data_IF_861591835545
#
_entry.id   IF_861591835545
#
_cell.length_a   1.000
_cell.length_b   1.000
_cell.length_c   1.000
_cell.angle_alpha   90.00
_cell.angle_beta   90.00
_cell.angle_gamma   90.00
#
_symmetry.space_group_name_H-M   'P 1'
#
loop_
_entity.id
_entity.type
_entity.pdbx_description
1 polymer ?
#
# COMPACT_ATOMS: atom_id res chain seq x y z
N UNK A 1 -6.34 -23.53 -61.82
CA UNK A 1 -6.37 -22.13 -62.11
C UNK A 1 -5.11 -22.05 -60.57
N UNK A 2 -4.34 -21.98 -60.45
CA UNK A 2 -2.84 -21.93 -59.90
C UNK A 2 -2.87 -21.24 -58.29
N UNK A 3 -3.16 -22.06 -56.96
CA UNK A 3 -1.74 -21.49 -56.06
C UNK A 3 -1.97 -20.26 -55.80
N UNK A 4 -2.13 -20.20 -54.33
CA UNK A 4 -0.71 -19.60 -53.31
C UNK A 4 -0.69 -18.11 -52.97
N UNK A 5 -0.21 -17.71 -52.14
CA UNK A 5 0.05 -17.06 -50.71
C UNK A 5 0.74 -15.88 -50.73
N UNK A 6 0.77 -15.13 -49.72
CA UNK A 6 1.97 -14.43 -48.73
C UNK A 6 1.87 -12.79 -48.73
N UNK A 7 2.34 -12.80 -47.75
CA UNK A 7 3.15 -11.60 -46.87
C UNK A 7 3.73 -10.42 -47.74
N UNK A 8 4.24 -9.13 -46.74
CA UNK A 8 5.48 -8.36 -46.99
C UNK A 8 5.45 -7.52 -47.52
N UNK A 9 5.91 -6.44 -46.99
CA UNK A 9 6.66 -5.52 -46.97
C UNK A 9 6.42 -4.12 -47.90
N UNK A 10 6.55 -2.73 -47.10
CA UNK A 10 7.51 -2.03 -46.97
C UNK A 10 7.66 -0.93 -48.41
N UNK A 11 7.70 0.37 -48.42
CA UNK A 11 8.65 1.52 -48.56
C UNK A 11 8.78 2.24 -50.35
N UNK A 12 8.24 2.62 -50.24
CA UNK A 12 8.86 4.22 -51.60
C UNK A 12 7.84 5.18 -51.21
N UNK A 13 8.38 6.55 -50.83
CA UNK A 13 9.41 7.63 -51.33
C UNK A 13 8.46 7.97 -53.06
N UNK A 14 8.53 9.57 -52.77
CA UNK A 14 7.98 10.39 -54.29
C UNK A 14 9.47 11.18 -53.73
N UNK A 15 9.82 11.57 -54.22
CA UNK A 15 10.82 12.86 -54.57
C UNK A 15 9.67 13.79 -56.10
N UNK A 16 10.15 14.88 -55.51
CA UNK A 16 9.63 16.01 -56.16
C UNK A 16 10.66 17.44 -56.34
N UNK A 17 11.12 17.91 -57.32
CA UNK A 17 12.05 18.71 -56.85
C UNK A 17 11.62 20.61 -58.29
N UNK A 18 11.84 21.50 -57.39
CA UNK A 18 11.88 22.49 -58.50
C UNK A 18 12.18 23.99 -58.08
N UNK A 19 14.23 24.05 -57.72
CA UNK A 19 14.12 25.48 -57.55
C UNK A 19 13.74 26.89 -58.38
N UNK A 20 14.34 28.71 -58.39
CA UNK A 20 15.38 29.22 -57.13
C UNK A 20 14.70 29.95 -56.61
N UNK A 21 15.67 30.60 -56.03
CA UNK A 21 16.30 32.02 -55.95
C UNK A 21 15.14 33.20 -53.99
N UNK A 22 16.65 33.32 -53.68
CA UNK A 22 17.03 34.25 -53.30
C UNK A 22 18.49 34.28 -52.16
N UNK A 23 19.37 34.83 -52.47
CA UNK A 23 20.53 35.23 -51.58
C UNK A 23 20.20 35.80 -50.59
N UNK A 24 21.28 34.92 -49.46
CA UNK A 24 22.08 36.62 -48.49
C UNK A 24 21.77 35.29 -47.19
N UNK A 25 23.30 35.63 -46.38
CA UNK A 25 23.41 35.59 -44.98
C UNK A 25 23.50 34.20 -44.15
N UNK A 26 24.49 33.71 -44.31
CA UNK A 26 25.70 32.41 -43.47
C UNK A 26 25.49 33.07 -41.63
N UNK A 27 25.52 31.79 -41.12
CA UNK A 27 26.10 32.40 -39.80
C UNK A 27 27.28 31.38 -39.51
N UNK A 28 28.73 31.21 -39.59
CA UNK A 28 29.64 30.54 -38.84
C UNK A 28 29.10 30.65 -37.22
N UNK A 29 28.89 29.41 -36.71
CA UNK A 29 28.96 28.74 -35.39
C UNK A 29 29.04 27.62 -35.05
N UNK A 30 30.55 27.28 -35.07
CA UNK A 30 30.32 25.21 -34.44
C UNK A 30 31.58 24.75 -34.35
N UNK A 31 32.09 24.82 -33.11
CA UNK A 31 33.30 24.54 -32.66
C UNK A 31 33.67 24.63 -31.12
N UNK A 32 32.67 25.85 -30.47
CA UNK A 32 33.34 26.29 -29.36
C UNK A 32 32.62 25.46 -27.94
N UNK A 33 31.59 24.41 -28.48
CA UNK A 33 30.85 23.89 -26.97
C UNK A 33 31.54 22.53 -26.52
N UNK A 34 32.38 21.66 -27.16
CA UNK A 34 32.65 20.39 -27.29
C UNK A 34 33.71 20.29 -26.72
N UNK A 35 35.16 21.50 -26.18
CA UNK A 35 36.39 21.82 -26.07
C UNK A 35 35.83 22.09 -24.29
N UNK A 36 35.24 22.44 -23.84
CA UNK A 36 34.26 22.98 -22.60
C UNK A 36 34.23 22.10 -21.82
N UNK A 37 33.90 20.74 -22.53
CA UNK A 37 33.08 19.78 -21.33
C UNK A 37 34.33 18.62 -21.36
N UNK A 38 35.33 18.57 -21.80
CA UNK A 38 36.20 17.61 -21.93
C UNK A 38 37.20 18.06 -20.65
N UNK A 39 37.92 19.39 -20.95
CA UNK A 39 38.65 19.69 -19.71
C UNK A 39 37.91 19.78 -18.40
N UNK A 40 36.59 19.87 -18.24
CA UNK A 40 36.05 19.96 -17.20
C UNK A 40 36.00 19.23 -16.28
N UNK A 41 35.75 17.54 -17.08
CA UNK A 41 35.52 16.18 -16.58
C UNK A 41 37.29 15.81 -16.31
N UNK A 42 38.03 16.33 -16.83
CA UNK A 42 39.79 15.64 -16.73
C UNK A 42 40.04 16.68 -15.51
N UNK A 43 39.97 17.99 -15.07
CA UNK A 43 40.21 18.85 -13.84
C UNK A 43 39.03 17.96 -12.86
N UNK A 44 37.91 17.76 -13.05
CA UNK A 44 37.81 17.12 -11.74
C UNK A 44 38.23 15.65 -11.42
N UNK A 45 38.66 14.73 -12.44
CA UNK A 45 39.03 13.74 -12.09
C UNK A 45 40.56 13.99 -11.88
N UNK A 46 41.28 14.95 -11.95
CA UNK A 46 42.13 15.22 -11.74
C UNK A 46 42.47 15.58 -9.84
N UNK A 47 41.28 16.76 -9.87
CA UNK A 47 41.00 17.30 -8.02
C UNK A 47 40.99 15.70 -6.79
N UNK A 48 40.07 14.87 -8.00
CA UNK A 48 39.61 13.71 -7.32
C UNK A 48 40.92 12.65 -6.73
N UNK A 49 42.10 12.91 -7.43
CA UNK A 49 43.50 12.30 -7.33
C UNK A 49 44.24 13.30 -6.76
N UNK A 50 43.83 14.63 -6.08
CA UNK A 50 45.36 15.24 -5.58
C UNK A 50 44.50 15.48 -3.80
N UNK A 51 42.96 15.48 -3.88
CA UNK A 51 42.72 15.67 -2.50
C UNK A 51 42.42 14.09 -1.72
N UNK A 52 42.92 13.50 -1.35
CA UNK A 52 43.30 12.54 -0.34
C UNK A 52 42.14 13.25 1.00
N UNK A 53 41.05 12.81 0.31
CA UNK A 53 39.93 13.03 1.18
C UNK A 53 39.53 11.71 1.80
N UNK A 54 39.79 11.55 3.41
CA UNK A 54 39.91 10.06 3.60
C UNK A 54 38.92 9.44 3.85
N UNK A 55 38.44 8.28 2.82
CA UNK A 55 37.38 7.85 2.87
C UNK A 55 36.86 7.21 3.64
N UNK A 56 37.47 7.00 5.06
CA UNK A 56 37.07 6.37 6.52
C UNK A 56 36.31 7.71 6.74
N UNK A 57 36.50 8.79 6.83
CA UNK A 57 35.50 9.91 6.95
C UNK A 57 34.02 9.95 6.44
N UNK A 58 34.04 9.84 5.43
CA UNK A 58 32.99 9.81 4.30
C UNK A 58 31.86 8.62 4.43
N UNK A 59 32.81 7.10 4.69
CA UNK A 59 32.24 5.85 4.78
C UNK A 59 31.60 5.96 6.04
N UNK A 60 32.01 6.49 7.21
CA UNK A 60 31.84 6.26 9.10
C UNK A 60 30.65 7.70 8.67
N UNK A 61 30.29 8.47 7.90
CA UNK A 61 29.06 9.41 8.14
C UNK A 61 28.34 8.60 6.98
N UNK A 62 28.29 7.24 5.97
CA UNK A 62 27.31 6.81 5.93
C UNK A 62 26.38 5.75 5.82
N UNK A 63 27.62 5.19 7.08
CA UNK A 63 27.49 3.84 7.71
C UNK A 63 27.53 4.44 9.34
N UNK A 64 27.30 5.33 9.82
CA UNK A 64 27.01 5.25 11.29
C UNK A 64 25.26 4.83 11.59
N UNK A 65 25.80 3.19 11.29
CA UNK A 65 24.64 2.12 11.54
C UNK A 65 24.20 2.49 13.23
N UNK A 66 23.02 3.09 12.98
CA UNK A 66 21.74 3.33 14.03
C UNK A 66 22.27 1.57 14.73
N UNK A 67 22.92 1.92 16.16
CA UNK A 67 22.95 0.54 17.06
C UNK A 67 21.82 -0.72 16.37
N UNK A 68 22.31 -1.64 16.14
CA UNK A 68 22.16 -3.16 15.13
C UNK A 68 20.81 -3.55 16.74
N UNK A 69 19.89 -3.50 16.29
CA UNK A 69 18.86 -4.64 16.68
C UNK A 69 19.48 -5.66 15.86
N UNK A 70 18.99 -6.95 16.83
CA UNK A 70 20.19 -8.14 16.64
C UNK A 70 19.81 -8.84 15.38
N UNK A 71 20.65 -9.35 14.20
CA UNK A 71 20.22 -10.03 13.34
C UNK A 71 19.31 -11.03 13.58
N UNK A 72 19.50 -11.55 14.80
CA UNK A 72 18.34 -12.62 15.68
C UNK A 72 16.96 -11.67 15.79
N UNK A 73 16.52 -11.12 15.93
CA UNK A 73 15.37 -10.20 16.30
C UNK A 73 14.95 -10.50 14.27
N UNK A 74 15.19 -9.99 13.48
CA UNK A 74 14.80 -9.98 11.94
C UNK A 74 14.61 -11.74 11.68
N UNK A 75 15.49 -12.33 11.60
CA UNK A 75 15.19 -13.80 12.02
C UNK A 75 13.93 -14.25 12.30
N UNK A 76 14.14 -14.01 13.86
CA UNK A 76 12.78 -14.03 14.78
C UNK A 76 11.71 -13.82 14.18
N UNK A 77 11.72 -12.57 13.25
CA UNK A 77 9.97 -12.04 12.70
C UNK A 77 10.56 -13.01 11.11
N UNK A 78 11.06 -13.18 10.39
CA UNK A 78 10.78 -14.01 9.08
C UNK A 78 10.42 -15.26 9.53
N UNK A 79 11.13 -16.03 11.00
CA UNK A 79 10.19 -17.32 11.21
C UNK A 79 8.70 -17.49 11.64
N UNK A 80 8.50 -16.32 12.71
CA UNK A 80 7.28 -16.18 12.64
C UNK A 80 6.48 -15.13 11.34
N UNK A 81 6.67 -15.10 10.48
CA UNK A 81 5.86 -15.04 9.14
C UNK A 81 5.87 -16.24 8.76
N UNK A 82 6.55 -17.26 8.36
CA UNK A 82 6.68 -18.45 8.11
C UNK A 82 5.84 -19.33 8.80
N UNK A 83 5.74 -19.37 9.63
CA UNK A 83 4.67 -19.73 10.71
C UNK A 83 3.45 -19.37 10.71
N UNK A 84 3.11 -18.29 9.94
CA UNK A 84 1.65 -17.83 9.81
C UNK A 84 1.34 -18.75 8.52
N UNK A 85 1.90 -18.29 7.30
CA UNK A 85 1.38 -18.64 5.95
C UNK A 85 1.11 -20.36 6.17
N UNK A 86 -0.30 -19.82 5.64
CA UNK A 86 -0.50 -21.46 5.52
C UNK A 86 0.36 -22.20 4.41
N UNK A 87 0.25 -23.86 4.70
CA UNK A 87 1.31 -24.41 4.09
C UNK A 87 -0.41 -24.94 2.49
N UNK A 88 0.73 -24.74 1.47
CA UNK A 88 -0.29 -25.04 0.21
C UNK A 88 -0.73 -26.41 -0.18
N UNK A 89 -1.11 -27.32 0.14
CA UNK A 89 -1.64 -28.32 -0.29
C UNK A 89 -2.80 -28.93 -1.01
N UNK A 90 -2.40 -29.54 -2.30
CA UNK A 90 -3.11 -30.11 -3.35
C UNK A 90 -4.80 -30.41 -2.78
N UNK A 91 -5.10 -30.67 -1.60
CA UNK A 91 -6.44 -31.04 -1.15
C UNK A 91 -7.52 -30.07 -1.09
N UNK A 92 -6.98 -29.09 -1.26
CA UNK A 92 -7.31 -27.85 -0.83
C UNK A 92 -8.47 -27.05 -2.06
N UNK A 93 -9.36 -26.56 -2.05
CA UNK A 93 -10.29 -25.77 -3.23
C UNK A 93 -10.64 -24.70 -2.98
N UNK A 94 -10.78 -24.20 -4.10
CA UNK A 94 -10.86 -22.44 -4.17
C UNK A 94 -11.67 -22.30 -3.50
N UNK A 95 -11.07 -20.93 -2.67
CA UNK A 95 -11.75 -20.08 -1.65
C UNK A 95 -11.62 -20.86 -0.22
N UNK A 96 -10.98 -21.78 0.44
CA UNK A 96 -10.31 -22.51 1.50
C UNK A 96 -9.21 -21.86 1.98
N UNK A 97 -8.34 -20.91 1.20
CA UNK A 97 -6.78 -20.52 1.25
C UNK A 97 -7.21 -19.14 1.07
N UNK A 98 -8.23 -18.60 1.79
CA UNK A 98 -8.15 -16.83 1.61
C UNK A 98 -9.41 -16.28 1.01
N UNK A 99 -10.62 -15.42 1.45
CA UNK A 99 -11.41 -14.56 0.45
C UNK A 99 -11.55 -13.49 1.48
N UNK A 100 -11.04 -12.19 0.69
CA UNK A 100 -10.48 -11.00 1.16
C UNK A 100 -11.96 -10.00 0.73
N UNK A 101 -12.76 -9.42 1.55
CA UNK A 101 -13.19 -8.01 1.34
C UNK A 101 -12.54 -6.81 1.10
N UNK A 102 -12.25 -5.99 -0.19
CA UNK A 102 -12.18 -4.28 -0.03
C UNK A 102 -13.39 -3.77 -0.04
N UNK A 103 -13.74 -2.64 0.96
CA UNK A 103 -14.50 -1.89 1.35
C UNK A 103 -14.07 -0.50 0.96
N UNK A 104 -14.29 0.25 -0.39
CA UNK A 104 -13.73 1.26 -0.69
C UNK A 104 -14.05 1.42 -2.53
N UNK A 105 -13.48 3.33 -2.55
CA UNK A 105 -13.47 3.25 -3.42
C UNK A 105 -15.19 3.69 -4.31
N UNK A 106 -14.51 5.38 -4.41
CA UNK A 106 -15.34 6.26 -4.54
C UNK A 106 -15.19 6.89 -6.52
N UNK A 107 -16.55 7.94 -6.73
CA UNK A 107 -15.86 8.59 -7.94
C UNK A 107 -14.65 9.06 -8.31
N UNK A 108 -13.93 9.64 -7.28
CA UNK A 108 -12.74 10.28 -7.07
C UNK A 108 -11.49 9.28 -7.40
N UNK A 109 -11.94 8.29 -6.24
CA UNK A 109 -10.71 7.29 -5.68
C UNK A 109 -10.79 5.68 -6.49
N UNK A 110 -10.72 5.98 -7.32
CA UNK A 110 -10.64 4.33 -7.93
C UNK A 110 -10.14 2.92 -8.33
N UNK A 111 -8.61 3.40 -7.74
CA UNK A 111 -7.30 3.08 -7.79
C UNK A 111 -6.88 2.17 -6.43
N UNK A 112 -7.40 2.84 -5.45
CA UNK A 112 -6.94 2.53 -3.95
C UNK A 112 -7.58 1.20 -4.03
N UNK A 113 -8.99 1.10 -4.46
CA UNK A 113 -9.27 -0.40 -4.00
C UNK A 113 -9.17 -1.50 -4.69
N UNK A 114 -8.80 -1.42 -5.66
CA UNK A 114 -7.85 -2.25 -6.94
C UNK A 114 -6.63 -2.56 -6.45
N UNK A 115 -5.55 -1.86 -5.93
CA UNK A 115 -4.24 -2.01 -5.45
C UNK A 115 -4.26 -2.99 -3.90
N UNK A 116 -5.36 -2.21 -2.99
CA UNK A 116 -5.59 -3.18 -2.18
C UNK A 116 -6.22 -4.66 -2.18
N UNK A 117 -7.17 -4.78 -3.48
CA UNK A 117 -7.37 -5.76 -3.83
C UNK A 117 -6.54 -7.03 -4.92
N UNK A 118 -5.66 -6.47 -5.57
CA UNK A 118 -5.12 -7.29 -6.35
C UNK A 118 -3.61 -8.02 -5.30
N UNK A 119 -3.04 -6.84 -4.39
CA UNK A 119 -1.81 -7.54 -3.38
C UNK A 119 -2.72 -8.38 -2.40
N UNK A 120 -4.00 -8.86 -2.04
CA UNK A 120 -4.41 -9.80 -1.75
C UNK A 120 -4.60 -10.81 -2.58
N UNK A 121 -4.52 -11.10 -3.98
CA UNK A 121 -4.38 -12.08 -4.72
C UNK A 121 -2.98 -12.67 -4.84
N UNK A 122 -2.09 -11.54 -4.67
CA UNK A 122 -0.69 -11.77 -5.25
C UNK A 122 0.29 -12.01 -3.69
N UNK A 123 -0.31 -11.88 -2.85
CA UNK A 123 0.23 -12.89 -1.56
C UNK A 123 -0.64 -14.28 -1.00
N UNK A 124 -1.70 -14.35 -2.20
CA UNK A 124 -2.14 -15.68 -2.16
C UNK A 124 -3.61 -16.00 -1.78
N UNK A 125 -4.23 -14.76 -1.43
CA UNK A 125 -5.50 -15.09 -1.63
C UNK A 125 -6.44 -15.72 -2.81
N UNK A 126 -6.73 -16.70 -2.80
CA UNK A 126 -7.82 -17.19 -3.61
C UNK A 126 -8.75 -16.36 -4.09
N UNK A 127 -9.66 -15.78 -3.36
CA UNK A 127 -11.19 -14.52 -3.66
C UNK A 127 -10.56 -13.22 -2.93
N UNK A 128 -10.88 -12.66 -4.02
CA UNK A 128 -11.03 -11.09 -3.96
C UNK A 128 -12.31 -10.23 -4.40
N UNK A 129 -12.51 -9.75 -3.34
CA UNK A 129 -14.07 -9.10 -3.63
C UNK A 129 -13.97 -7.46 -3.50
N UNK A 130 -13.94 -7.03 -4.64
CA UNK A 130 -14.37 -5.09 -4.12
C UNK A 130 -15.51 -4.75 -4.15
N UNK A 131 -16.07 -4.29 -2.92
CA UNK A 131 -17.22 -4.07 -2.83
C UNK A 131 -17.34 -2.12 -2.81
N UNK A 132 -17.80 -1.53 -4.00
CA UNK A 132 -17.48 -0.17 -4.40
C UNK A 132 -18.63 0.60 -4.97
N UNK A 133 -18.82 2.42 -5.11
CA UNK A 133 -19.49 2.54 -5.77
C UNK A 133 -19.65 2.14 -6.87
N UNK A 134 -21.08 2.61 -8.01
CA UNK A 134 -21.37 1.97 -9.01
C UNK A 134 -20.40 2.83 -10.21
N UNK A 135 -19.78 4.13 -10.22
CA UNK A 135 -19.02 4.92 -11.13
C UNK A 135 -17.56 4.21 -10.63
N UNK A 136 -17.18 3.62 -9.32
CA UNK A 136 -15.69 3.59 -9.48
C UNK A 136 -15.70 1.79 -10.16
N UNK A 137 -16.75 1.34 -10.00
CA UNK A 137 -16.89 -0.23 -10.70
C UNK A 137 -16.40 -0.93 -12.08
N UNK A 138 -16.55 0.11 -13.48
CA UNK A 138 -16.07 0.00 -14.18
C UNK A 138 -14.52 -0.34 -14.65
N UNK A 139 -14.33 0.88 -13.77
CA UNK A 139 -12.71 1.05 -13.83
C UNK A 139 -11.94 0.34 -12.91
N UNK A 140 -12.58 0.35 -11.94
CA UNK A 140 -11.73 -1.83 -11.24
C UNK A 140 -11.54 -2.64 -12.11
N UNK A 141 -13.06 -2.78 -12.82
CA UNK A 141 -13.04 -4.23 -13.70
C UNK A 141 -11.95 -3.94 -14.35
N UNK A 142 -11.74 -2.55 -15.34
CA UNK A 142 -10.96 -3.00 -16.11
C UNK A 142 -9.07 -2.78 -16.21
N UNK A 143 -8.87 -2.75 -14.89
CA UNK A 143 -7.41 -3.09 -14.38
C UNK A 143 -7.20 -4.61 -14.36
N UNK A 144 -8.01 -5.26 -13.64
CA UNK A 144 -8.14 -6.75 -13.75
C UNK A 144 -9.53 -7.68 -14.10
N UNK A 145 -9.09 -8.67 -14.38
CA UNK A 145 -10.88 -9.77 -14.82
C UNK A 145 -10.80 -10.17 -13.49
N UNK A 146 -9.52 -10.78 -12.64
CA UNK A 146 -9.61 -11.91 -11.43
C UNK A 146 -10.63 -10.89 -10.59
N UNK A 147 -10.89 -9.64 -9.95
CA UNK A 147 -11.20 -9.01 -9.25
C UNK A 147 -12.60 -9.30 -9.05
N UNK A 148 -13.61 -9.65 -7.92
CA UNK A 148 -15.03 -9.92 -8.42
C UNK A 148 -15.66 -8.33 -7.57
N UNK A 149 -16.00 -7.49 -8.38
CA UNK A 149 -16.43 -6.26 -8.13
C UNK A 149 -17.78 -5.79 -8.33
N UNK A 150 -18.20 -5.71 -6.91
CA UNK A 150 -19.82 -5.31 -6.67
C UNK A 150 -20.01 -4.07 -6.39
N UNK A 151 -20.61 -3.44 -7.21
CA UNK A 151 -21.17 -1.80 -7.26
C UNK A 151 -22.45 -1.25 -6.55
N UNK A 152 -21.79 -1.69 -5.09
CA UNK A 152 -23.40 -1.98 -3.92
C UNK A 152 -22.86 -0.32 -3.09
N UNK A 153 -21.98 -0.19 -2.67
CA UNK A 153 -21.49 0.84 -1.67
C UNK A 153 -22.50 2.16 -1.40
N UNK A 154 -23.07 2.61 -2.80
CA UNK A 154 -23.58 4.25 -3.30
C UNK A 154 -24.99 3.77 -2.74
N UNK A 155 -25.67 2.55 -2.62
CA UNK A 155 -26.89 1.96 -3.01
C UNK A 155 -27.66 2.57 -1.70
N UNK A 156 -28.77 2.86 -1.38
CA UNK A 156 -29.48 2.85 0.17
C UNK A 156 -29.67 1.08 0.73
N UNK A 157 -29.79 0.13 -0.12
CA UNK A 157 -29.66 -1.19 0.65
C UNK A 157 -27.85 -1.71 0.33
N UNK A 158 -27.24 -0.81 0.62
CA UNK A 158 -25.39 -1.09 0.72
C UNK A 158 -25.21 -2.36 2.01
N UNK A 159 -25.71 -1.98 2.91
CA UNK A 159 -25.18 -2.76 4.03
C UNK A 159 -26.10 -4.15 3.92
N UNK A 160 -27.46 -4.34 3.75
CA UNK A 160 -28.40 -5.66 3.21
C UNK A 160 -26.77 -6.35 2.16
N UNK A 161 -26.78 -5.77 0.99
CA UNK A 161 -26.21 -6.22 -0.25
C UNK A 161 -24.63 -6.74 0.75
N UNK A 162 -24.06 -5.95 1.21
CA UNK A 162 -22.46 -6.41 1.47
C UNK A 162 -22.46 -7.48 2.44
N UNK A 163 -23.69 -7.46 3.21
CA UNK A 163 -24.23 -8.29 4.78
C UNK A 163 -24.02 -10.06 4.08
N UNK A 164 -25.01 -10.32 2.10
CA UNK A 164 -25.30 -11.64 1.89
C UNK A 164 -23.70 -12.16 1.52
N UNK A 165 -22.34 -11.07 1.49
CA UNK A 165 -20.88 -11.70 1.48
C UNK A 165 -20.28 -12.04 2.59
N UNK A 166 -20.80 -11.73 3.56
CA UNK A 166 -19.74 -11.16 5.11
C UNK A 166 -19.69 -12.86 5.20
N UNK A 167 -20.48 -13.77 5.03
CA UNK A 167 -20.20 -15.57 5.77
C UNK A 167 -19.19 -15.94 4.62
N UNK A 168 -19.37 -15.31 3.81
CA UNK A 168 -18.13 -15.52 2.97
C UNK A 168 -16.51 -15.36 2.81
N UNK A 169 -16.87 -14.21 3.43
CA UNK A 169 -15.19 -13.31 3.71
C UNK A 169 -14.38 -13.67 5.18
N UNK A 170 -13.58 -13.89 4.94
CA UNK A 170 -12.35 -14.44 6.19
C UNK A 170 -11.91 -13.23 6.11
N UNK A 171 -11.51 -12.32 6.14
CA UNK A 171 -10.81 -10.03 5.61
C UNK A 171 -12.13 -9.45 5.68
N UNK A 172 -12.39 -8.56 5.97
CA UNK A 172 -12.93 -7.03 5.62
C UNK A 172 -11.59 -6.21 5.49
N UNK A 173 -11.42 -5.70 4.85
CA UNK A 173 -10.56 -4.26 4.18
C UNK A 173 -11.02 -3.40 4.26
N UNK A 174 -11.18 -2.35 4.97
CA UNK A 174 -12.13 -1.04 4.94
C UNK A 174 -11.33 0.81 4.91
N UNK A 175 -11.44 1.07 3.93
CA UNK A 175 -11.23 2.54 3.92
C UNK A 175 -10.37 2.73 2.46
N UNK A 176 -9.68 2.09 1.91
CA UNK A 176 -8.77 2.34 0.73
C UNK A 176 -9.76 3.26 -0.72
N UNK A 177 -9.77 4.70 -0.99
CA UNK A 177 -10.18 4.98 -1.39
C UNK A 177 -11.96 5.19 -1.39
N UNK A 178 -12.27 5.22 -0.35
CA UNK A 178 -13.35 5.45 0.29
C UNK A 178 -14.24 6.58 0.06
N UNK A 179 -13.19 7.98 -0.16
CA UNK A 179 -14.08 9.17 0.32
C UNK A 179 -14.94 9.66 1.74
N UNK A 180 -15.09 11.00 1.55
CA UNK A 180 -15.51 11.35 2.72
C UNK A 180 -17.28 12.07 2.55
N UNK A 181 -18.23 11.07 1.39
CA UNK A 181 -19.03 11.44 1.50
C UNK A 181 -20.34 11.29 2.38
N UNK A 182 -20.62 11.35 2.98
CA UNK A 182 -21.41 11.20 4.73
C UNK A 182 -22.65 10.15 4.38
N UNK A 183 -22.81 10.17 3.33
CA UNK A 183 -23.29 8.84 2.54
C UNK A 183 -23.41 7.21 2.79
N UNK A 184 -22.40 7.65 1.58
CA UNK A 184 -21.38 6.58 2.37
C UNK A 184 -20.59 6.05 3.32
N UNK A 185 -20.10 7.04 3.91
CA UNK A 185 -19.65 6.54 5.44
C UNK A 185 -20.53 6.16 5.97
N UNK A 186 -21.94 6.83 6.60
CA UNK A 186 -23.23 5.56 7.21
C UNK A 186 -23.15 4.24 6.63
N UNK A 187 -23.26 4.04 5.53
CA UNK A 187 -23.57 2.61 4.46
C UNK A 187 -22.28 1.95 5.28
N UNK A 188 -20.78 2.43 4.85
CA UNK A 188 -19.17 1.64 5.84
C UNK A 188 -19.70 1.72 7.12
N UNK A 189 -20.20 2.50 8.41
CA UNK A 189 -20.55 2.59 9.35
C UNK A 189 -21.63 0.93 9.25
N UNK A 190 -22.61 0.56 9.19
CA UNK A 190 -23.51 -0.50 9.22
C UNK A 190 -22.28 -1.98 8.58
N UNK A 191 -21.90 -1.46 7.65
CA UNK A 191 -21.26 -2.98 7.51
C UNK A 191 -20.52 -3.09 7.94
N UNK A 192 -19.47 -2.08 9.01
CA UNK A 192 -18.94 -2.37 9.99
C UNK A 192 -19.40 -3.47 11.46
N UNK A 193 -20.70 -2.87 11.40
CA UNK A 193 -21.19 -3.29 12.61
C UNK A 193 -21.84 -5.05 12.58
N UNK A 194 -22.03 -4.49 10.93
CA UNK A 194 -22.54 -6.28 10.72
C UNK A 194 -21.24 -7.25 10.72
N UNK A 195 -19.72 -6.89 10.22
CA UNK A 195 -18.90 -7.99 10.32
C UNK A 195 -18.61 -8.16 11.63
N UNK A 196 -18.65 -7.15 12.39
CA UNK A 196 -18.66 -7.06 14.18
C UNK A 196 -19.10 -8.14 14.64
N UNK A 197 -20.19 -8.00 14.28
CA UNK A 197 -21.42 -8.84 14.81
C UNK A 197 -21.29 -10.13 14.21
N UNK A 198 -20.60 -10.61 13.43
CA UNK A 198 -19.99 -11.65 12.72
C UNK A 198 -18.87 -12.20 13.26
N UNK A 199 -17.76 -11.41 14.22
CA UNK A 199 -17.02 -11.86 14.69
C UNK A 199 -15.62 -11.77 13.33
N UNK A 200 -16.00 -11.03 12.28
CA UNK A 200 -15.29 -11.20 11.20
C UNK A 200 -13.75 -10.19 11.12
N UNK A 201 -12.35 -10.49 11.19
CA UNK A 201 -11.49 -9.97 11.38
C UNK A 201 -11.39 -8.51 9.98
N UNK A 202 -11.34 -7.67 10.55
CA UNK A 202 -11.07 -6.18 9.62
C UNK A 202 -9.83 -5.49 9.85
N UNK A 203 -9.58 -5.02 8.57
CA UNK A 203 -8.65 -3.72 8.81
C UNK A 203 -8.60 -2.60 7.83
N UNK A 204 -8.49 -2.00 9.06
CA UNK A 204 -8.98 -0.19 8.81
C UNK A 204 -7.62 0.73 8.36
N UNK A 205 -7.95 0.94 7.00
CA UNK A 205 -6.61 2.13 6.64
C UNK A 205 -7.47 3.44 6.04
N UNK A 206 -6.16 4.28 5.59
CA UNK A 206 -6.76 5.18 5.25
C UNK A 206 -8.29 6.27 5.64
N UNK A 207 -8.88 6.55 4.87
CA UNK A 207 -10.26 7.70 5.47
C UNK A 207 -10.95 6.32 6.28
N UNK A 208 -11.22 4.68 5.55
CA UNK A 208 -11.46 4.13 7.18
C UNK A 208 -11.52 4.60 8.87
N UNK A 209 -10.01 4.94 8.82
CA UNK A 209 -9.28 5.63 9.49
C UNK A 209 -9.98 6.94 10.33
N UNK A 210 -10.39 7.72 9.28
CA UNK A 210 -11.15 8.82 9.18
C UNK A 210 -12.16 8.68 10.15
N UNK A 211 -13.57 7.87 9.64
CA UNK A 211 -14.49 7.20 9.86
C UNK A 211 -13.97 6.67 11.38
N UNK A 212 -13.40 6.06 12.09
CA UNK A 212 -12.69 5.47 13.56
C UNK A 212 -12.51 6.52 14.20
N UNK A 213 -11.85 7.87 13.84
CA UNK A 213 -11.45 9.14 14.66
C UNK A 213 -12.79 9.50 14.91
N UNK A 214 -13.94 9.88 14.41
CA UNK A 214 -15.25 10.57 14.09
C UNK A 214 -16.13 9.74 15.27
N UNK A 215 -16.08 8.35 14.80
CA UNK A 215 -16.44 7.50 15.80
C UNK A 215 -16.21 6.39 16.60
N UNK A 216 -14.84 6.23 17.32
CA UNK A 216 -14.16 5.42 18.27
C UNK A 216 -14.98 4.16 18.81
N UNK A 217 -16.42 4.61 18.95
CA UNK A 217 -17.13 3.55 19.66
C UNK A 217 -17.56 2.50 18.57
N UNK A 218 -16.82 2.31 17.26
CA UNK A 218 -16.99 1.47 16.40
C UNK A 218 -16.15 0.38 16.71
N UNK A 219 -14.99 0.42 16.95
CA UNK A 219 -13.98 -0.51 17.08
C UNK A 219 -13.76 -0.82 18.35
N UNK A 220 -14.11 -0.18 19.54
CA UNK A 220 -13.69 -0.10 20.88
C UNK A 220 -13.88 -1.82 21.43
N UNK A 221 -13.19 -2.32 22.19
CA UNK A 221 -13.01 -3.34 22.12
C UNK A 221 -13.29 -4.71 21.40
N UNK A 222 -12.67 -4.46 19.75
CA UNK A 222 -12.89 -5.02 19.03
C UNK A 222 -11.46 -5.66 18.69
N UNK A 223 -10.88 -6.68 19.07
CA UNK A 223 -9.42 -6.90 18.98
C UNK A 223 -9.14 -8.04 18.06
N UNK A 224 -10.19 -8.12 17.00
CA UNK A 224 -9.84 -8.50 15.60
C UNK A 224 -10.20 -7.31 14.28
N UNK A 225 -9.68 -6.25 14.82
CA UNK A 225 -9.47 -5.20 14.43
C UNK A 225 -8.12 -4.60 14.03
N UNK A 226 -7.66 -4.65 13.08
CA UNK A 226 -6.17 -4.10 12.93
C UNK A 226 -6.27 -2.48 11.97
N UNK A 227 -5.46 -1.42 13.01
CA UNK A 227 -5.56 0.28 12.62
C UNK A 227 -4.37 0.20 11.42
N UNK A 228 -4.33 0.39 10.35
CA UNK A 228 -2.83 1.23 9.41
C UNK A 228 -2.34 2.47 9.31
N UNK A 229 -2.34 3.64 10.58
CA UNK A 229 -2.75 5.39 10.39
C UNK A 229 -0.99 5.22 9.74
N UNK A 230 -1.07 6.27 8.74
CA UNK A 230 0.18 7.18 9.10
C UNK A 230 0.18 8.14 10.27
N UNK A 231 1.46 8.41 10.19
CA UNK A 231 1.91 9.84 11.65
C UNK A 231 0.52 10.80 11.39
N UNK A 232 0.28 11.39 10.19
CA UNK A 232 -1.40 12.29 10.82
C UNK A 232 -2.36 11.48 10.69
N UNK A 233 -2.95 10.55 9.91
CA UNK A 233 -4.09 9.75 10.64
C UNK A 233 -3.87 8.93 11.88
N UNK A 234 -2.91 8.62 12.33
CA UNK A 234 -2.51 8.27 13.96
C UNK A 234 -2.92 9.73 14.90
N UNK A 235 -2.16 11.05 14.59
CA UNK A 235 -2.43 12.14 15.74
C UNK A 235 -3.76 12.75 15.55
N UNK A 236 -4.56 12.31 14.29
CA UNK A 236 -6.16 12.53 14.63
C UNK A 236 -6.86 11.53 15.42
N UNK A 237 -5.99 10.37 15.01
CA UNK A 237 -7.17 9.41 15.98
C UNK A 237 -6.79 8.95 17.26
N UNK A 238 -5.33 9.70 17.57
CA UNK A 238 -4.82 9.54 19.15
C UNK A 238 -5.41 10.88 19.94
N UNK A 239 -5.92 12.02 18.91
CA UNK A 239 -6.77 13.64 19.28
C UNK A 239 -8.16 12.78 20.31
N UNK A 240 -8.81 12.14 18.92
CA UNK A 240 -10.00 11.85 18.74
C UNK A 240 -10.35 10.63 20.30
N UNK A 241 -9.11 10.07 20.71
CA UNK A 241 -9.39 8.85 21.56
C UNK A 241 -8.68 9.17 23.28
N UNK A 242 -7.94 9.80 23.01
CA UNK A 242 -7.09 9.95 24.02
C UNK A 242 -7.16 11.46 24.71
N UNK A 243 -7.76 12.05 23.98
CA UNK A 243 -7.83 13.91 24.19
C UNK A 243 -6.84 14.47 24.48
N UNK A 244 -5.50 13.81 25.41
CA UNK A 244 -4.10 14.67 25.57
C UNK A 244 -3.50 13.27 25.25
N UNK A 245 -2.75 13.19 23.85
CA UNK A 245 -1.86 12.36 23.15
C UNK A 245 -0.74 12.24 24.38
N UNK A 246 -0.42 13.17 24.88
CA UNK A 246 0.84 13.66 25.89
C UNK A 246 2.13 13.76 24.71
N UNK A 247 2.97 14.04 25.61
CA UNK A 247 4.95 13.73 24.59
C UNK A 247 5.42 12.52 25.37
N UNK A 248 5.03 11.44 24.32
CA UNK A 248 5.27 10.52 24.72
C UNK A 248 6.65 9.78 23.67
N UNK A 249 7.01 8.56 23.79
CA UNK A 249 7.83 7.97 22.44
C UNK A 249 6.93 7.32 21.53
N UNK A 250 7.16 7.56 20.61
CA UNK A 250 6.32 6.25 19.15
C UNK A 250 6.07 5.05 19.91
N UNK A 251 6.66 4.43 20.44
CA UNK A 251 6.81 3.39 21.08
C UNK A 251 5.31 3.38 22.04
N UNK A 252 5.29 4.24 22.98
CA UNK A 252 4.00 4.46 24.08
C UNK A 252 3.26 5.34 23.45
N UNK A 253 3.09 6.11 22.57
CA UNK A 253 1.86 6.33 22.20
C UNK A 253 0.76 5.72 21.11
N UNK A 254 1.45 4.69 20.31
CA UNK A 254 0.57 3.74 19.97
C UNK A 254 0.03 2.37 21.13
N UNK A 255 0.88 2.04 22.04
CA UNK A 255 0.59 1.20 23.07
C UNK A 255 -0.34 1.93 23.90
N UNK A 256 -0.29 3.31 24.41
CA UNK A 256 -1.79 3.88 24.70
C UNK A 256 -3.03 4.16 24.05
N UNK A 257 -2.90 4.33 22.68
CA UNK A 257 -3.97 4.20 21.88
C UNK A 257 -4.68 2.69 21.78
N UNK A 258 -4.22 1.68 21.36
CA UNK A 258 -4.37 -0.03 21.43
C UNK A 258 -5.21 -0.14 22.47
N UNK A 259 -4.70 0.48 24.16
CA UNK A 259 -5.24 0.12 24.96
C UNK A 259 -6.41 1.26 25.13
N UNK A 260 -6.28 2.16 24.74
CA UNK A 260 -7.69 2.99 24.74
C UNK A 260 -8.56 2.70 23.73
N UNK A 261 -8.34 2.24 22.99
CA UNK A 261 -9.33 1.12 22.27
C UNK A 261 -9.88 0.07 22.85
N UNK A 262 -9.18 -0.82 23.61
CA UNK A 262 -9.73 -2.06 23.95
C UNK A 262 -8.98 -3.12 23.51
N UNK A 263 -7.50 -2.94 23.47
CA UNK A 263 -6.28 -3.89 22.90
C UNK A 263 -6.84 -3.69 21.56
N UNK A 264 -7.11 -3.12 20.35
CA UNK A 264 -7.06 -3.17 19.48
C UNK A 264 -5.49 -2.85 18.77
N UNK A 265 -5.32 -3.93 17.89
CA UNK A 265 -3.68 -4.05 16.87
C UNK A 265 -3.92 -2.68 15.94
N UNK A 266 -2.68 -1.80 16.30
CA UNK A 266 -2.50 -0.27 16.05
C UNK A 266 -1.09 -0.56 14.99
N UNK A 267 -0.61 -0.34 14.11
CA UNK A 267 0.45 -0.09 12.95
C UNK A 267 0.87 1.37 12.93
N UNK A 268 1.38 1.91 13.15
CA UNK A 268 1.61 2.96 13.06
C UNK A 268 2.90 3.38 11.89
N UNK A 269 2.47 3.40 10.80
CA UNK A 269 3.74 3.56 9.64
C UNK A 269 4.30 4.69 9.46
N UNK A 270 5.41 4.60 9.72
CA UNK A 270 6.43 5.68 9.79
C UNK A 270 7.82 5.41 8.94
N UNK A 271 9.10 5.59 9.34
CA UNK A 271 10.54 5.47 8.88
C UNK A 271 10.98 3.83 9.56
N UNK A 272 10.19 3.38 10.78
CA UNK A 272 10.43 2.23 11.45
C UNK A 272 8.64 2.48 12.11
N UNK A 273 7.96 0.98 11.16
CA UNK A 273 6.85 0.96 11.65
C UNK A 273 6.50 0.06 12.92
N UNK A 274 6.15 1.26 13.89
CA UNK A 274 5.70 0.34 15.52
C UNK A 274 4.30 -0.54 15.43
N UNK A 275 4.31 -1.49 15.96
CA UNK A 275 2.89 -2.47 15.91
C UNK A 275 2.89 -2.73 17.39
N UNK A 276 1.19 -2.85 17.98
CA UNK A 276 1.06 -2.53 19.21
C UNK A 276 -0.31 -3.18 19.04
N UNK A 277 -0.41 -4.56 20.24
CA UNK A 277 -1.74 -5.47 20.41
C UNK A 277 -2.40 -4.45 22.22
N UNK A 278 -1.56 -3.50 22.10
CA UNK A 278 -1.83 -2.79 24.09
C UNK A 278 -1.69 -4.27 25.35
N UNK A 279 -1.36 -5.33 25.25
CA UNK A 279 -0.92 -6.10 26.25
C UNK A 279 0.78 -6.66 26.09
N UNK A 280 1.23 -6.92 25.09
CA UNK A 280 2.80 -6.95 24.58
C UNK A 280 3.42 -5.67 24.38
N UNK A 281 4.66 -5.35 24.72
CA UNK A 281 5.99 -4.50 24.34
C UNK A 281 5.50 -4.51 22.97
N UNK A 282 5.34 -2.66 22.33
CA UNK A 282 5.31 -2.52 20.80
C UNK A 282 6.44 -3.00 20.14
N UNK A 283 6.33 -3.59 19.19
CA UNK A 283 7.23 -4.83 18.08
C UNK A 283 7.68 -2.92 17.29
N UNK A 284 8.65 -3.44 16.73
CA UNK A 284 9.15 -2.17 15.59
C UNK A 284 9.70 -3.12 14.44
N UNK A 285 9.17 -2.71 13.08
CA UNK A 285 9.35 -3.12 11.89
C UNK A 285 10.67 -2.52 11.22
N UNK A 286 11.78 -2.90 10.27
CA UNK A 286 12.52 -1.41 9.39
C UNK A 286 12.04 -1.79 7.96
N UNK A 287 12.00 -1.12 7.86
CA UNK A 287 12.09 -1.01 5.88
C UNK A 287 13.37 -1.62 5.24
N UNK A 288 13.45 -2.25 4.54
CA UNK A 288 14.58 -2.32 3.64
C UNK A 288 14.18 -1.08 2.99
N UNK A 289 15.08 0.28 2.86
CA UNK A 289 14.87 1.40 1.81
C UNK A 289 15.81 0.74 1.05
N UNK A 290 15.18 0.21 -0.43
CA UNK A 290 16.06 0.90 -1.60
C UNK A 290 15.60 2.30 -1.33
N UNK A 291 17.32 2.83 -2.22
CA UNK A 291 17.44 4.71 -2.17
C UNK A 291 16.50 5.25 -3.20
N UNK A 292 15.37 4.52 -4.06
CA UNK A 292 14.88 5.42 -4.86
C UNK A 292 13.08 5.19 -4.84
N UNK A 293 12.55 4.80 -3.62
CA UNK A 293 11.48 5.02 -3.32
C UNK A 293 10.58 6.18 -2.42
N UNK A 294 9.92 7.18 -3.03
CA UNK A 294 9.47 8.25 -2.75
C UNK A 294 8.25 7.76 -1.97
N UNK A 295 7.70 8.92 -0.72
CA UNK A 295 6.47 8.25 0.05
C UNK A 295 5.43 7.76 -0.88
N UNK A 296 5.44 6.45 0.01
CA UNK A 296 4.03 5.15 -0.86
C UNK A 296 2.64 6.00 -1.11
N UNK A 297 2.44 5.71 -1.85
CA UNK A 297 0.55 5.87 -2.70
C UNK A 297 0.14 4.88 -1.79
N UNK A 298 -1.25 4.96 -1.23
CA UNK A 298 -2.34 4.10 -0.89
C UNK A 298 -2.51 2.97 -1.18
N UNK A 299 -1.67 2.03 -2.08
CA UNK A 299 -1.65 1.32 -2.74
C UNK A 299 -1.22 -0.45 -2.29
N UNK A 300 -0.34 -0.45 -0.83
CA UNK A 300 0.59 -1.45 -0.85
C UNK A 300 0.37 -2.11 0.46
N UNK A 301 -1.02 -3.14 0.69
CA UNK A 301 -1.40 -3.50 2.06
C UNK A 301 -0.56 -4.93 1.86
N UNK A 302 0.52 -5.03 1.82
CA UNK A 302 1.60 -5.96 1.97
C UNK A 302 2.45 -5.52 3.25
N UNK A 303 1.83 -5.75 4.03
CA UNK A 303 3.13 -5.87 5.61
C UNK A 303 2.20 -6.16 6.77
N UNK A 304 1.06 -6.01 6.83
CA UNK A 304 0.06 -6.11 8.37
C UNK A 304 -0.07 -7.51 8.36
N UNK A 305 0.01 -8.49 8.31
CA UNK A 305 -0.54 -9.91 8.43
C UNK A 305 0.25 -10.88 9.34
N UNK A 306 1.55 -10.30 9.73
CA UNK A 306 2.09 -11.26 9.91
C UNK A 306 2.90 -11.84 11.44
N UNK A 307 2.81 -10.87 12.68
CA UNK A 307 2.99 -11.43 13.79
C UNK A 307 1.72 -11.34 14.92
N UNK A 308 1.37 -13.16 14.98
CA UNK A 308 1.30 -13.05 16.47
C UNK A 308 1.28 -14.62 16.74
N UNK A 309 2.36 -14.76 17.93
CA UNK A 309 2.01 -15.90 18.68
C UNK A 309 0.76 -16.21 19.36
N UNK A 310 -0.33 -17.16 19.33
CA UNK A 310 -0.90 -17.80 19.32
C UNK A 310 -2.59 -16.99 19.17
N UNK A 311 -3.12 -18.60 19.02
CA UNK A 311 -4.50 -18.77 19.11
C UNK A 311 -5.93 -17.76 18.63
N UNK A 312 -5.39 -17.05 17.49
CA UNK A 312 -6.24 -15.85 16.65
C UNK A 312 -6.32 -16.88 15.54
N UNK A 313 -5.70 -17.50 14.81
CA UNK A 313 -5.38 -17.86 13.37
C UNK A 313 -5.48 -19.16 13.23
N UNK A 314 -5.75 -19.92 14.42
CA UNK A 314 -5.98 -21.85 14.46
C UNK A 314 -7.33 -21.55 14.31
N UNK A 315 -8.51 -20.81 14.55
CA UNK A 315 -9.94 -20.93 13.89
C UNK A 315 -9.96 -20.28 12.26
N UNK A 316 -9.14 -20.15 11.55
CA UNK A 316 -9.62 -19.63 10.22
C UNK A 316 -9.06 -20.16 9.00
N UNK A 317 -8.68 -21.34 9.39
CA UNK A 317 -8.01 -22.08 8.50
C UNK A 317 -8.57 -23.86 9.01
#
# INVERSE_FOLDING_TARGET
MAVGPVWAAAGACFRGKSDPGLAGMAPLAGAGAVLAGAVAVALLSAALVLYELPLDAVLQRAFSLHKAHSIKDMENTLQLVRNIIPPQTSKKHKGQDGRIGVVGGCQEYTGAPYFAAISALKVGADLSHVFCTREAAPVVKSYSPELIVHPVLDSPSAVHHVEEWLPRLHVLVVGPGLGRDDTLLENVKGILEAAKARDIPVVIDADGLWLIARHPALLQGYRKAVLTPNHVEFNRLSEAVLRDPGDGSDREAVQRLSQALGNVTVVRKGERDVISDGEQGPLTGEREAHSHARPWTTGDTEGVLSERPGNLWGSCC
#
